data_IF_639695583444
#
_entry.id   IF_639695583444
#
_cell.length_a   1.000
_cell.length_b   1.000
_cell.length_c   1.000
_cell.angle_alpha   90.00
_cell.angle_beta   90.00
_cell.angle_gamma   90.00
#
_symmetry.space_group_name_H-M   'P 1'
#
loop_
_entity.id
_entity.type
_entity.pdbx_description
1 polymer ?
#
# COMPACT_ATOMS: atom_id res chain seq x y z
N UNK A 1 -26.67 -13.29 -0.39
CA UNK A 1 -26.54 -13.60 0.84
C UNK A 1 -27.50 -13.76 2.32
N UNK A 2 -27.64 -15.26 2.66
CA UNK A 2 -28.71 -15.18 4.11
C UNK A 2 -27.42 -15.49 5.38
N UNK A 3 -28.65 -15.32 6.46
CA UNK A 3 -27.50 -15.23 8.15
C UNK A 3 -27.24 -16.66 7.90
N UNK A 4 -28.22 -17.63 7.29
CA UNK A 4 -27.83 -19.45 6.73
C UNK A 4 -26.59 -19.71 5.89
N UNK A 5 -26.64 -18.79 5.16
CA UNK A 5 -25.58 -19.14 3.91
C UNK A 5 -25.23 -17.69 3.46
N UNK A 6 -24.25 -17.01 4.41
CA UNK A 6 -23.17 -16.21 3.79
C UNK A 6 -22.63 -16.95 2.16
N UNK A 7 -22.18 -15.60 2.00
CA UNK A 7 -21.84 -15.86 0.58
C UNK A 7 -20.47 -14.67 0.69
N UNK A 8 -19.28 -15.25 0.44
CA UNK A 8 -18.09 -14.62 0.87
C UNK A 8 -17.99 -13.71 -1.12
N UNK A 9 -17.90 -12.11 -0.33
CA UNK A 9 -18.02 -11.59 -1.41
C UNK A 9 -16.64 -10.74 -0.76
N UNK A 10 -15.79 -10.50 -2.12
CA UNK A 10 -14.86 -9.17 -2.23
C UNK A 10 -14.94 -8.16 -1.89
N UNK A 11 -14.59 -7.72 -0.94
CA UNK A 11 -14.40 -6.16 -0.98
C UNK A 11 -13.48 -5.15 -1.00
N UNK A 12 -13.67 -4.46 -1.65
CA UNK A 12 -12.30 -3.82 -2.10
C UNK A 12 -12.12 -2.53 -0.76
N UNK A 13 -11.33 -2.03 -0.13
CA UNK A 13 -11.68 -0.79 0.66
C UNK A 13 -11.42 0.18 -0.20
N UNK A 14 -12.19 0.70 -0.29
CA UNK A 14 -12.73 1.93 -0.41
C UNK A 14 -13.43 3.51 0.86
N UNK A 15 -12.68 4.82 0.34
CA UNK A 15 -11.63 4.72 -0.81
C UNK A 15 -10.94 4.69 -0.59
N UNK A 16 -9.86 5.14 -1.62
CA UNK A 16 -8.06 4.85 -1.63
C UNK A 16 -7.39 5.83 -2.60
N UNK A 17 -6.46 6.71 -2.05
CA UNK A 17 -5.98 7.69 -2.63
C UNK A 17 -4.59 7.23 -2.51
N UNK A 18 -3.95 7.24 -4.14
CA UNK A 18 -2.46 6.45 -4.31
C UNK A 18 -1.41 7.47 -4.94
N UNK A 19 -0.34 8.02 -4.61
CA UNK A 19 0.45 8.62 -4.80
C UNK A 19 2.17 8.26 -5.05
N UNK A 20 2.72 9.15 -6.25
CA UNK A 20 3.86 8.68 -6.07
C UNK A 20 4.62 8.47 -5.12
N UNK A 21 5.90 7.83 -4.58
CA UNK A 21 6.74 8.46 -3.85
C UNK A 21 7.30 9.79 -4.01
N UNK A 22 7.84 9.89 -5.20
CA UNK A 22 8.28 11.23 -5.69
C UNK A 22 7.36 12.38 -5.86
N UNK A 23 5.59 12.27 -5.07
CA UNK A 23 4.86 13.48 -5.08
C UNK A 23 5.97 14.31 -4.22
N UNK A 24 5.05 16.07 -3.39
CA UNK A 24 6.00 16.85 -3.11
C UNK A 24 5.05 16.61 -1.67
N UNK A 25 6.35 16.09 -0.50
CA UNK A 25 5.99 16.01 1.15
C UNK A 25 4.71 16.97 1.09
N UNK A 26 5.22 18.44 0.84
CA UNK A 26 4.16 19.62 1.43
C UNK A 26 2.30 19.04 0.87
N UNK A 27 2.55 19.14 -0.64
CA UNK A 27 1.30 19.07 -1.03
C UNK A 27 0.32 17.32 -0.68
N UNK A 28 1.44 16.59 -0.31
CA UNK A 28 0.91 15.07 0.31
C UNK A 28 0.11 15.69 1.74
N UNK A 29 1.12 16.35 2.20
CA UNK A 29 1.06 16.53 4.07
C UNK A 29 -0.55 17.50 4.29
N UNK A 30 -0.42 18.63 3.03
CA UNK A 30 -1.55 19.18 3.41
C UNK A 30 -3.07 19.17 2.80
N UNK A 31 -2.71 18.03 2.25
CA UNK A 31 -3.97 17.01 1.45
C UNK A 31 -4.71 16.26 2.15
N UNK A 32 -3.45 15.31 2.80
CA UNK A 32 -4.03 14.55 3.93
C UNK A 32 -4.34 14.87 4.88
N UNK A 33 -4.12 16.22 5.85
CA UNK A 33 -4.48 16.55 6.95
C UNK A 33 -5.89 17.52 6.19
N UNK A 34 -5.69 18.31 5.24
CA UNK A 34 -7.16 18.73 4.66
C UNK A 34 -8.46 17.47 4.99
N UNK A 35 -8.77 16.51 4.40
CA UNK A 35 -9.31 15.46 4.26
C UNK A 35 -9.53 14.76 5.61
N UNK A 36 -8.22 15.05 7.09
CA UNK A 36 -8.74 14.39 8.06
C UNK A 36 -9.77 15.10 9.01
N UNK A 37 -8.92 16.42 8.58
CA UNK A 37 -9.89 17.81 9.36
C UNK A 37 -11.01 18.18 9.13
N UNK A 38 -10.93 18.27 8.12
CA UNK A 38 -12.67 18.38 7.39
C UNK A 38 -13.53 17.08 7.59
N UNK A 39 -13.47 16.06 7.73
CA UNK A 39 -13.97 14.98 7.96
C UNK A 39 -15.77 14.98 8.09
N UNK A 40 -15.50 15.52 9.44
CA UNK A 40 -16.97 15.69 9.59
C UNK A 40 -18.16 16.85 8.76
N UNK A 41 -17.44 17.68 7.70
CA UNK A 41 -18.32 18.38 6.65
C UNK A 41 -18.82 17.40 5.50
N UNK A 42 -18.24 16.00 5.28
CA UNK A 42 -18.24 15.49 4.10
C UNK A 42 -18.18 14.36 4.22
N UNK A 43 -18.48 13.62 5.81
CA UNK A 43 -18.32 12.22 5.90
C UNK A 43 -20.25 11.64 5.27
N UNK A 44 -21.21 12.52 4.95
CA UNK A 44 -22.43 12.10 4.87
C UNK A 44 -22.64 12.73 3.26
N UNK A 45 -21.74 12.89 2.73
CA UNK A 45 -22.02 13.45 1.22
C UNK A 45 -21.98 12.54 0.03
N UNK A 46 -21.49 11.48 0.21
CA UNK A 46 -21.18 9.95 -0.27
C UNK A 46 -21.71 8.70 0.13
N UNK A 47 -22.23 7.67 -0.62
CA UNK A 47 -21.47 6.72 -0.13
C UNK A 47 -20.14 6.14 -0.05
N UNK A 48 -19.85 5.77 0.89
CA UNK A 48 -18.41 5.30 0.86
C UNK A 48 -17.44 6.13 1.72
N UNK A 49 -18.33 7.72 1.73
CA UNK A 49 -17.51 8.68 1.91
C UNK A 49 -16.95 8.67 4.01
N UNK A 50 -17.05 7.94 4.52
CA UNK A 50 -17.23 6.98 6.04
C UNK A 50 -16.26 6.30 5.81
N UNK A 51 -15.88 5.55 4.42
CA UNK A 51 -14.03 5.20 4.51
C UNK A 51 -13.15 6.21 5.10
N UNK A 52 -13.21 7.78 4.58
CA UNK A 52 -12.32 8.66 5.04
C UNK A 52 -11.88 8.85 6.53
N UNK A 53 -12.71 8.04 7.22
CA UNK A 53 -12.30 8.05 8.46
C UNK A 53 -11.06 7.96 8.85
N UNK A 54 -10.44 8.85 9.86
CA UNK A 54 -8.88 8.63 9.58
C UNK A 54 -8.67 7.01 11.13
N UNK A 55 -9.87 7.13 11.85
CA UNK A 55 -9.67 6.16 12.95
C UNK A 55 -10.14 4.60 12.13
N UNK A 56 -10.41 4.63 10.69
CA UNK A 56 -10.87 3.21 10.05
C UNK A 56 -9.60 2.56 8.95
N UNK A 57 -8.48 3.53 8.64
CA UNK A 57 -7.28 3.45 7.99
C UNK A 57 -7.04 2.19 8.59
N UNK A 58 -6.39 1.41 7.68
CA UNK A 58 -5.63 0.24 7.77
C UNK A 58 -4.16 0.38 7.53
N UNK A 59 -3.54 0.80 8.58
CA UNK A 59 -2.22 1.62 8.56
C UNK A 59 -0.85 0.40 8.18
N UNK A 60 -1.40 -0.40 7.91
CA UNK A 60 -0.19 -1.53 8.29
C UNK A 60 -0.81 -2.39 6.46
N UNK A 61 -0.83 -1.47 5.54
CA UNK A 61 -1.09 -1.99 4.36
C UNK A 61 0.02 -3.13 3.60
N UNK A 62 0.27 -3.38 2.40
CA UNK A 62 0.75 -4.14 1.39
C UNK A 62 1.76 -2.62 0.92
N UNK A 63 1.14 -1.64 0.76
CA UNK A 63 1.88 -0.60 0.04
C UNK A 63 2.27 0.49 0.63
N UNK A 64 3.53 1.04 1.10
CA UNK A 64 3.80 2.36 2.13
C UNK A 64 3.06 3.12 1.90
N UNK A 65 2.98 3.98 3.07
CA UNK A 65 2.37 5.34 2.78
C UNK A 65 3.18 6.55 2.77
N UNK A 66 3.03 7.58 2.03
CA UNK A 66 3.68 8.68 1.61
C UNK A 66 4.11 9.40 3.26
N UNK A 67 5.48 9.93 3.54
CA UNK A 67 5.95 10.37 4.55
C UNK A 67 4.99 12.25 4.69
N UNK A 68 4.26 12.24 3.78
CA UNK A 68 3.67 13.77 4.01
C UNK A 68 2.73 13.28 4.54
N UNK A 69 1.59 12.20 4.35
CA UNK A 69 0.19 11.47 5.07
C UNK A 69 0.66 11.08 6.59
N UNK A 70 1.68 10.26 6.65
CA UNK A 70 2.01 10.02 7.81
C UNK A 70 2.75 11.10 8.97
N UNK A 71 3.02 12.01 8.57
CA UNK A 71 3.26 13.23 9.53
C UNK A 71 1.32 13.41 9.93
N UNK A 72 0.65 13.93 8.38
CA UNK A 72 -1.06 14.02 9.13
C UNK A 72 -1.68 13.03 9.92
N UNK A 73 -1.47 11.49 9.64
CA UNK A 73 -1.59 10.76 10.66
C UNK A 73 -1.31 10.60 11.78
N UNK A 74 -0.21 11.00 11.82
CA UNK A 74 0.63 11.22 13.45
C UNK A 74 0.06 12.46 14.33
N UNK A 75 -0.25 13.31 13.24
CA UNK A 75 -0.93 14.54 14.28
C UNK A 75 -2.38 14.20 14.87
N UNK A 76 -2.90 13.26 14.01
CA UNK A 76 -4.74 13.04 14.27
C UNK A 76 -4.58 11.84 15.26
N UNK A 77 -3.31 11.63 15.46
CA UNK A 77 -3.09 10.67 17.38
C UNK A 77 -3.15 9.08 16.53
N UNK A 78 -3.41 8.56 15.55
CA UNK A 78 -3.95 7.30 15.16
C UNK A 78 -2.66 6.24 15.14
N UNK A 79 -1.33 7.01 15.07
CA UNK A 79 -0.41 6.67 14.35
C UNK A 79 0.45 5.60 15.59
N UNK A 80 0.39 4.14 15.49
CA UNK A 80 1.11 3.94 16.47
C UNK A 80 2.89 3.00 16.38
N UNK A 81 3.80 2.58 17.00
CA UNK A 81 4.93 1.92 17.53
C UNK A 81 4.53 1.00 15.95
N UNK A 82 3.56 -0.07 15.99
CA UNK A 82 3.38 -0.99 15.09
C UNK A 82 2.77 -0.46 13.30
N UNK A 83 2.72 0.48 13.47
CA UNK A 83 2.33 1.54 11.92
C UNK A 83 4.34 1.16 11.88
N UNK A 84 4.58 2.12 12.31
CA UNK A 84 6.54 2.46 11.68
C UNK A 84 6.93 0.93 11.56
N UNK A 85 6.78 -0.01 12.77
CA UNK A 85 7.62 -1.32 12.03
C UNK A 85 6.97 -1.57 10.92
N UNK A 86 5.58 -1.59 10.80
CA UNK A 86 5.29 -2.31 9.60
C UNK A 86 6.27 -0.96 8.36
N UNK A 87 5.88 0.00 8.00
CA UNK A 87 6.48 0.58 7.29
C UNK A 87 7.79 0.85 6.61
N UNK A 88 8.43 0.45 7.95
CA UNK A 88 9.84 0.18 7.16
C UNK A 88 10.25 -1.09 6.59
N UNK A 89 9.00 -2.34 7.11
CA UNK A 89 9.66 -3.82 6.15
C UNK A 89 8.62 -3.39 4.93
N UNK A 90 7.67 -2.20 4.64
CA UNK A 90 7.16 -2.16 3.23
C UNK A 90 8.35 -1.51 2.28
N UNK A 91 8.46 -0.72 3.32
CA UNK A 91 9.85 0.52 1.96
C UNK A 91 11.20 -0.20 2.18
N UNK A 92 11.73 -1.56 2.63
CA UNK A 92 12.66 -2.64 2.59
C UNK A 92 11.79 -3.06 1.71
N UNK A 93 11.26 -3.77 1.67
CA UNK A 93 10.37 -4.77 0.47
C UNK A 93 10.49 -4.11 -0.83
N UNK A 94 9.95 -2.42 -0.85
CA UNK A 94 9.37 -2.01 -2.21
C UNK A 94 10.81 -1.86 -2.72
N UNK A 95 11.96 -1.59 -2.08
CA UNK A 95 13.27 -1.07 -2.77
C UNK A 95 14.05 -2.69 -3.23
N UNK A 96 13.65 -3.81 -2.42
CA UNK A 96 14.26 -5.18 -3.01
C UNK A 96 13.64 -5.68 -3.96
N UNK A 97 12.44 -5.59 -4.16
CA UNK A 97 11.62 -5.49 -5.27
C UNK A 97 11.97 -4.68 -6.47
N UNK A 98 12.22 -3.64 -6.48
CA UNK A 98 12.46 -2.56 -6.98
C UNK A 98 13.64 -3.10 -7.89
N UNK A 99 14.89 -3.24 -7.06
CA UNK A 99 16.50 -3.60 -7.62
C UNK A 99 15.99 -4.66 -8.28
N UNK A 100 15.45 -6.00 -7.66
CA UNK A 100 15.09 -6.83 -8.66
C UNK A 100 14.36 -7.19 -9.70
N UNK A 101 13.35 -6.15 -10.01
CA UNK A 101 12.93 -5.69 -11.31
C UNK A 101 13.87 -5.32 -12.32
N UNK A 102 15.11 -4.15 -12.06
CA UNK A 102 15.63 -3.07 -13.01
C UNK A 102 16.58 -4.71 -13.54
N UNK A 103 16.74 -5.49 -12.22
CA UNK A 103 17.89 -6.80 -12.72
C UNK A 103 17.34 -7.34 -13.90
N UNK A 104 16.52 -8.21 -13.55
CA UNK A 104 15.80 -8.95 -14.23
C UNK A 104 14.94 -8.44 -15.49
N UNK A 105 14.41 -7.34 -16.07
CA UNK A 105 14.35 -6.87 -17.33
C UNK A 105 15.56 -6.36 -18.14
N UNK A 106 16.59 -5.95 -17.46
CA UNK A 106 17.57 -5.58 -18.07
C UNK A 106 18.38 -7.13 -18.64
N UNK A 107 18.33 -8.27 -18.44
CA UNK A 107 18.81 -9.85 -19.39
C UNK A 107 17.39 -10.30 -19.71
N UNK A 108 16.34 -10.32 -19.45
CA UNK A 108 14.73 -10.31 -20.12
C UNK A 108 14.28 -9.87 -20.71
N UNK A 109 14.47 -8.62 -21.76
CA UNK A 109 13.44 -7.95 -21.90
C UNK A 109 13.12 -8.66 -23.60
N UNK A 110 13.71 -9.96 -24.22
CA UNK A 110 13.73 -10.67 -25.41
C UNK A 110 13.29 -11.58 -25.40
N UNK A 111 12.97 -12.07 -24.02
CA UNK A 111 12.30 -12.92 -23.67
C UNK A 111 10.67 -13.44 -23.78
N UNK A 112 10.09 -14.27 -24.53
CA UNK A 112 8.76 -14.71 -24.50
C UNK A 112 7.92 -14.41 -23.41
N UNK A 113 6.57 -13.93 -23.48
CA UNK A 113 5.82 -13.81 -22.43
C UNK A 113 5.72 -14.99 -21.04
N UNK A 114 5.63 -15.76 -21.25
CA UNK A 114 5.69 -17.12 -20.53
C UNK A 114 6.85 -17.41 -19.95
N UNK A 115 8.16 -17.17 -20.35
CA UNK A 115 9.44 -17.75 -19.79
C UNK A 115 9.59 -15.96 -18.84
N UNK A 116 8.89 -15.11 -19.60
CA UNK A 116 8.98 -13.82 -18.97
C UNK A 116 8.56 -14.04 -17.57
N UNK A 117 7.25 -14.38 -17.71
CA UNK A 117 6.46 -14.48 -16.05
C UNK A 117 7.17 -15.85 -15.40
N UNK A 118 7.45 -16.65 -15.50
CA UNK A 118 8.08 -17.92 -15.10
C UNK A 118 9.51 -17.11 -14.34
N UNK A 119 10.01 -16.54 -15.06
CA UNK A 119 11.42 -16.15 -14.87
C UNK A 119 11.08 -15.02 -13.67
N UNK A 120 10.42 -14.06 -13.93
CA UNK A 120 9.74 -12.53 -12.62
C UNK A 120 9.65 -13.15 -11.59
N UNK A 121 8.73 -14.63 -11.78
CA UNK A 121 8.24 -15.35 -10.14
C UNK A 121 9.19 -15.64 -9.39
N UNK A 122 10.44 -16.27 -10.12
CA UNK A 122 11.20 -17.17 -9.41
C UNK A 122 12.52 -16.28 -8.90
N UNK A 123 12.40 -15.12 -9.75
CA UNK A 123 13.45 -13.91 -9.36
C UNK A 123 12.94 -13.02 -8.33
N UNK A 124 11.92 -12.65 -8.41
CA UNK A 124 10.86 -11.70 -7.18
C UNK A 124 11.16 -12.84 -5.72
N UNK A 125 10.95 -13.56 -5.89
CA UNK A 125 10.74 -14.65 -4.83
C UNK A 125 11.72 -15.25 -4.38
N UNK A 126 13.04 -15.34 -4.59
CA UNK A 126 14.04 -15.17 -4.46
C UNK A 126 15.14 -14.51 -3.66
N UNK A 127 14.45 -12.67 -4.59
CA UNK A 127 15.13 -11.42 -4.22
C UNK A 127 14.54 -11.15 -2.46
N UNK A 128 13.27 -11.46 -2.37
CA UNK A 128 12.59 -11.35 -1.07
C UNK A 128 13.28 -12.58 0.14
N UNK A 129 12.93 -13.75 0.06
CA UNK A 129 14.00 -14.69 0.71
C UNK A 129 15.28 -14.34 1.10
N UNK A 130 16.04 -13.52 -0.08
CA UNK A 130 17.61 -13.05 0.47
C UNK A 130 17.54 -11.87 1.20
N UNK A 131 16.52 -11.27 1.35
CA UNK A 131 16.13 -10.08 1.84
C UNK A 131 15.75 -10.38 3.28
N UNK A 132 14.71 -11.73 3.78
CA UNK A 132 14.63 -12.01 5.13
C UNK A 132 13.15 -11.71 5.03
N UNK A 133 12.39 -11.83 3.86
CA UNK A 133 11.30 -10.96 3.13
C UNK A 133 10.38 -12.30 2.88
N UNK A 134 9.18 -11.80 3.70
CA UNK A 134 7.48 -12.74 3.30
C UNK A 134 7.19 -12.63 1.70
N UNK A 135 7.30 -14.22 1.24
CA UNK A 135 6.90 -14.32 -0.23
C UNK A 135 5.80 -15.18 -0.73
N UNK A 136 5.00 -14.18 -1.15
CA UNK A 136 3.43 -14.47 -1.14
C UNK A 136 2.88 -15.37 -2.46
N UNK A 137 4.11 -15.29 -3.81
CA UNK A 137 3.69 -15.44 -4.93
C UNK A 137 5.32 -16.26 -5.18
N UNK A 138 4.84 -17.73 -5.26
CA UNK A 138 5.91 -18.41 -6.01
C UNK A 138 5.72 -18.75 -6.94
#
# INVERSE_FOLDING_TARGET
ATKEKPADFSYYPYPIITTYASSSFDQIYSLTKAIIQTYPAYKDSAPGAEGFAVERQSLSWVVPLHEGAIKAIREAGVWKPEHEAHQTVMVKRQRVLGEAWTSYIASASTMGEEKFRIGWSAARAEALKKAGLEVYFE
#
